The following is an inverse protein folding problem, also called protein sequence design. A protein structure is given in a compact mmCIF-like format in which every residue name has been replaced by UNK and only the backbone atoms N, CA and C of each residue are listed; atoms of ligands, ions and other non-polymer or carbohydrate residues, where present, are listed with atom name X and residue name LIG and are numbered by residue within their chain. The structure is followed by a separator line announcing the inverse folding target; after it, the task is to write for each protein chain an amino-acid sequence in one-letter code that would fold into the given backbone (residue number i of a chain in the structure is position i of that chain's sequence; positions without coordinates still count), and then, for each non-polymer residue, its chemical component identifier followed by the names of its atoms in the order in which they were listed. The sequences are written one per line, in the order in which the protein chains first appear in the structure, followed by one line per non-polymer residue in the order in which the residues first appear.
data_IF_948891227642
#
_entry.id   IF_948891227642
#
_cell.length_a   1.000
_cell.length_b   1.000
_cell.length_c   1.000
_cell.angle_alpha   90.00
_cell.angle_beta   90.00
_cell.angle_gamma   90.00
#
_symmetry.space_group_name_H-M   'P 1'
#
loop_
_entity.id
_entity.type
_entity.pdbx_description
1 polymer ?
#
# COMPACT_ATOMS: atom_id res chain seq x y z
N UNK A 1 -4.77 0.91 22.75
CA UNK A 1 -5.37 -0.90 23.51
C UNK A 1 -5.63 -1.87 23.03
N UNK A 2 -5.45 -2.94 23.18
CA UNK A 2 -5.52 -4.24 22.61
C UNK A 2 -7.40 -4.54 22.87
N UNK A 3 -7.16 -5.83 22.21
CA UNK A 3 -8.70 -6.51 21.74
C UNK A 3 -9.35 -6.24 23.38
N UNK A 4 -10.40 -5.74 23.48
CA UNK A 4 -11.34 -5.61 24.79
C UNK A 4 -12.36 -7.24 24.83
N UNK A 5 -13.03 -7.43 25.75
CA UNK A 5 -13.72 -8.70 25.97
C UNK A 5 -15.24 -8.46 25.17
N UNK A 6 -15.68 -9.61 24.15
CA UNK A 6 -17.25 -9.48 23.59
C UNK A 6 -16.54 -8.66 22.22
N UNK A 7 -15.58 -8.76 22.02
CA UNK A 7 -15.07 -8.14 20.45
C UNK A 7 -14.92 -9.75 19.70
N UNK A 8 -15.26 -9.34 18.35
CA UNK A 8 -15.00 -10.81 17.18
C UNK A 8 -13.65 -10.52 17.00
N UNK A 9 -13.48 -9.72 16.12
CA UNK A 9 -12.24 -8.93 16.04
C UNK A 9 -11.15 -7.74 16.32
N UNK A 10 -10.19 -7.57 15.55
CA UNK A 10 -9.39 -6.28 16.29
C UNK A 10 -9.52 -5.59 14.87
N UNK A 11 -9.64 -4.32 15.03
CA UNK A 11 -8.95 -3.36 13.67
C UNK A 11 -8.06 -2.50 14.15
N UNK A 12 -6.91 -2.54 13.67
CA UNK A 12 -5.28 -1.79 13.80
C UNK A 12 -4.69 -1.82 12.95
N UNK A 13 -4.26 -0.51 12.66
CA UNK A 13 -2.91 0.00 12.15
C UNK A 13 -1.73 -0.52 12.98
N UNK A 14 -1.96 -0.61 14.00
CA UNK A 14 -0.89 -1.17 14.74
C UNK A 14 -1.09 -2.54 15.20
N UNK A 15 -0.37 -3.29 15.05
CA UNK A 15 -0.44 -4.92 15.02
C UNK A 15 0.30 -5.27 16.26
N UNK A 16 -0.36 -6.01 17.06
CA UNK A 16 0.49 -6.53 18.28
C UNK A 16 -0.15 -5.85 19.42
N UNK A 17 -1.21 -5.17 19.52
CA UNK A 17 -2.44 -5.23 20.53
C UNK A 17 -1.70 -3.82 21.15
N UNK A 18 -1.39 -2.80 20.65
CA UNK A 18 -1.50 -1.72 21.83
C UNK A 18 0.19 -1.11 22.37
N UNK A 19 1.09 -1.89 22.14
CA UNK A 19 2.46 -1.52 22.83
C UNK A 19 2.86 -0.45 21.53
N UNK A 20 2.09 0.30 20.64
CA UNK A 20 2.74 1.41 20.02
C UNK A 20 3.58 0.55 18.64
N UNK A 21 3.38 -0.65 18.60
CA UNK A 21 3.52 -0.91 16.90
C UNK A 21 2.86 -0.07 15.78
N UNK A 22 3.14 0.21 14.75
CA UNK A 22 2.15 0.47 13.61
C UNK A 22 2.97 -0.44 12.52
N UNK A 23 2.03 -0.45 11.73
CA UNK A 23 2.44 -0.25 10.25
C UNK A 23 2.82 1.04 9.84
N UNK A 24 4.33 1.17 10.06
CA UNK A 24 5.04 2.41 9.62
C UNK A 24 5.16 2.76 7.96
N UNK A 25 5.53 4.01 7.92
CA UNK A 25 5.74 4.29 6.77
C UNK A 25 3.95 4.06 6.29
N UNK A 26 2.85 4.07 6.91
CA UNK A 26 1.89 3.49 6.05
C UNK A 26 1.60 2.53 4.94
N UNK A 27 2.64 1.70 5.39
CA UNK A 27 2.20 0.40 3.82
C UNK A 27 2.60 -1.12 4.18
N UNK A 28 2.47 -0.58 5.94
CA UNK A 28 2.91 -2.44 6.14
C UNK A 28 2.61 -2.58 7.75
N UNK A 29 2.23 -4.25 7.92
CA UNK A 29 1.99 -4.70 8.83
C UNK A 29 2.85 -5.33 10.03
N UNK A 30 3.75 -5.00 9.40
CA UNK A 30 5.47 -5.10 9.97
C UNK A 30 5.63 -4.63 11.75
N UNK A 31 5.10 -5.27 12.39
CA UNK A 31 5.42 -5.41 13.82
C UNK A 31 6.68 -5.47 14.14
N UNK A 32 7.08 -6.69 13.31
CA UNK A 32 8.84 -7.16 13.67
C UNK A 32 9.46 -5.94 13.20
N UNK A 33 9.40 -4.94 11.98
CA UNK A 33 9.94 -4.37 11.74
C UNK A 33 9.93 -3.26 12.04
N UNK A 34 8.77 -2.66 12.69
CA UNK A 34 7.97 -1.50 13.09
C UNK A 34 9.38 -0.24 13.45
N UNK A 35 10.31 -0.66 14.17
CA UNK A 35 11.58 0.50 14.32
C UNK A 35 11.97 1.10 12.87
N UNK A 36 11.85 0.17 11.86
CA UNK A 36 12.42 0.02 10.97
C UNK A 36 11.92 0.46 9.38
N UNK A 37 10.60 0.74 10.15
CA UNK A 37 9.35 1.04 8.75
C UNK A 37 8.81 -0.07 7.95
N UNK A 38 8.85 -1.53 8.53
CA UNK A 38 8.26 -2.49 8.06
C UNK A 38 8.76 -3.54 7.06
N UNK A 39 8.37 -4.54 6.45
CA UNK A 39 8.82 -5.40 5.95
C UNK A 39 9.36 -5.46 4.34
N UNK A 40 7.82 -4.37 3.64
CA UNK A 40 8.33 -4.21 2.29
C UNK A 40 9.45 -3.03 2.17
N UNK A 41 9.64 -2.40 3.32
CA UNK A 41 11.10 -1.15 3.08
C UNK A 41 12.45 -2.03 3.43
N UNK A 42 12.62 -2.86 3.74
CA UNK A 42 13.37 -3.37 5.20
C UNK A 42 14.26 -5.13 4.52
N UNK A 43 13.10 -6.02 3.53
CA UNK A 43 13.57 -6.80 3.30
C UNK A 43 13.76 -7.07 1.67
N UNK A 44 14.31 -7.93 1.01
CA UNK A 44 14.25 -8.10 -0.55
C UNK A 44 12.99 -9.23 -1.00
N UNK A 45 12.93 -8.54 -2.08
CA UNK A 45 11.40 -9.06 -2.44
C UNK A 45 11.10 -10.50 -2.22
N UNK A 46 10.57 -10.79 -1.74
CA UNK A 46 10.30 -12.52 -1.68
C UNK A 46 8.60 -12.70 -0.90
N UNK A 47 8.39 -13.81 -1.32
CA UNK A 47 6.71 -14.25 -0.95
C UNK A 47 6.75 -15.04 0.20
N UNK A 48 7.60 -15.52 0.99
CA UNK A 48 8.07 -16.44 2.06
C UNK A 48 7.82 -15.53 3.28
N UNK A 49 7.08 -14.15 3.43
CA UNK A 49 6.71 -13.29 4.25
C UNK A 49 5.33 -13.73 4.72
N UNK A 50 5.00 -12.95 5.78
CA UNK A 50 3.58 -12.90 6.56
C UNK A 50 3.66 -11.71 7.81
N UNK A 51 2.05 -11.65 8.37
CA UNK A 51 2.11 -10.91 9.35
C UNK A 51 1.94 -11.98 10.59
N UNK A 52 2.37 -13.23 10.63
CA UNK A 52 2.48 -14.01 11.68
C UNK A 52 2.99 -13.58 13.15
N UNK A 53 4.14 -12.99 12.87
CA UNK A 53 4.57 -12.50 14.28
C UNK A 53 4.61 -11.41 14.65
N UNK A 54 3.71 -10.75 13.93
CA UNK A 54 2.87 -9.35 14.13
C UNK A 54 1.82 -9.59 15.07
N UNK A 55 1.04 -10.47 14.38
CA UNK A 55 -0.22 -10.79 14.97
C UNK A 55 -0.41 -11.65 16.09
N UNK A 56 1.03 -11.80 16.56
CA UNK A 56 1.20 -13.25 17.53
C UNK A 56 0.54 -13.11 18.99
N UNK A 57 0.55 -12.15 19.46
CA UNK A 57 0.07 -11.53 20.98
C UNK A 57 -1.76 -11.32 20.71
N UNK A 58 -1.87 -11.07 19.50
CA UNK A 58 -3.73 -10.83 19.41
C UNK A 58 -4.33 -12.09 19.68
N UNK A 59 -5.68 -12.10 20.59
CA UNK A 59 -6.18 -13.02 20.78
C UNK A 59 -7.83 -13.22 20.19
N UNK A 60 -7.70 -12.29 19.09
CA UNK A 60 -8.72 -12.21 17.95
C UNK A 60 -7.92 -11.78 16.75
N UNK A 61 -8.93 -12.30 15.59
CA UNK A 61 -8.42 -12.25 14.01
C UNK A 61 -8.64 -10.89 14.01
N UNK A 62 -6.98 -10.47 13.33
CA UNK A 62 -6.40 -8.83 12.66
C UNK A 62 -7.59 -8.15 12.14
N UNK A 63 -7.83 -7.48 11.75
CA UNK A 63 -8.59 -6.30 10.26
C UNK A 63 -7.26 -5.55 10.49
N UNK A 64 -6.84 -5.68 9.08
CA UNK A 64 -5.90 -4.12 9.13
C UNK A 64 -5.92 -2.84 8.44
N UNK A 65 -6.12 -2.21 8.96
CA UNK A 65 -6.67 -0.57 8.79
C UNK A 65 -5.66 0.12 8.00
N UNK A 66 -5.55 0.89 6.98
CA UNK A 66 -5.07 1.73 6.45
C UNK A 66 -3.51 0.92 5.41
N UNK A 67 -4.14 0.06 5.37
CA UNK A 67 -3.65 -0.80 3.85
C UNK A 67 -2.93 -0.12 2.88
N UNK A 68 -1.94 -0.22 2.42
CA UNK A 68 -1.57 0.06 1.04
C UNK A 68 -1.50 0.97 1.03
N UNK A 69 -0.81 2.35 1.53
CA UNK A 69 -0.56 3.72 1.62
C UNK A 69 0.89 3.63 0.64
N UNK A 70 0.93 3.23 -1.03
CA UNK A 70 2.31 3.85 -1.41
C UNK A 70 2.51 5.21 -2.53
N UNK A 71 2.97 5.85 -2.20
CA UNK A 71 3.22 7.09 -2.60
C UNK A 71 3.48 6.92 -4.41
N UNK A 72 2.26 7.81 -4.99
CA UNK A 72 2.21 7.98 -6.44
C UNK A 72 3.00 9.53 -6.71
N UNK A 73 3.74 9.08 -7.48
CA UNK A 73 3.82 10.63 -7.91
C UNK A 73 3.01 11.31 -8.52
N UNK A 74 2.37 12.51 -8.81
CA UNK A 74 1.53 13.48 -9.20
C UNK A 74 1.22 13.06 -10.65
N UNK A 75 -0.04 13.49 -10.93
CA UNK A 75 -0.41 13.13 -12.70
C UNK A 75 -1.27 15.03 -12.46
N UNK A 76 -0.43 15.64 -13.23
CA UNK A 76 -0.64 17.22 -12.91
C UNK A 76 -1.96 17.54 -14.08
N UNK A 77 -2.29 16.59 -15.15
CA UNK A 77 -3.32 16.74 -15.96
C UNK A 77 -4.63 16.83 -15.23
N UNK A 78 -5.03 16.41 -13.77
CA UNK A 78 -5.60 16.47 -12.94
C UNK A 78 -6.12 17.69 -12.24
N UNK A 79 -5.22 18.70 -12.38
CA UNK A 79 -5.25 20.00 -12.29
C UNK A 79 -6.40 20.66 -12.64
N UNK A 80 -6.64 20.77 -14.15
CA UNK A 80 -7.82 20.54 -14.63
C UNK A 80 -9.42 20.75 -14.28
N UNK A 81 -9.37 19.38 -13.43
CA UNK A 81 -10.71 18.74 -12.92
C UNK A 81 -11.22 19.40 -12.22
N UNK A 82 -10.39 20.76 -11.05
CA UNK A 82 -10.72 21.32 -9.40
C UNK A 82 -11.24 22.06 -10.43
N UNK A 83 -12.89 22.03 -10.56
CA UNK A 83 -13.58 23.46 -10.57
C UNK A 83 -14.69 23.69 -9.83
N UNK A 84 -14.39 23.61 -8.58
CA UNK A 84 -15.27 23.68 -7.82
C UNK A 84 -14.67 24.80 -6.45
N UNK A 85 -14.98 24.25 -5.59
CA UNK A 85 -14.58 24.83 -3.75
C UNK A 85 -13.18 24.58 -3.75
N UNK A 86 -12.38 23.78 -3.92
CA UNK A 86 -11.58 22.69 -3.86
C UNK A 86 -10.28 23.36 -5.00
N UNK A 87 -9.31 24.35 -4.46
CA UNK A 87 -8.00 24.68 -5.20
C UNK A 87 -6.94 23.48 -5.16
N UNK A 88 -6.39 22.70 -6.49
CA UNK A 88 -5.39 22.16 -6.35
C UNK A 88 -3.73 22.61 -6.05
N UNK A 89 -3.29 23.43 -5.00
CA UNK A 89 -2.34 24.52 -4.54
C UNK A 89 -1.00 23.14 -4.27
N UNK A 90 -1.53 21.72 -3.75
CA UNK A 90 -0.23 21.10 -3.80
C UNK A 90 0.09 20.34 -5.54
N UNK A 91 -1.21 20.48 -6.16
CA UNK A 91 -0.55 19.58 -8.11
C UNK A 91 0.45 21.07 -8.38
N UNK A 92 -0.01 22.45 -8.17
CA UNK A 92 0.59 23.45 -9.10
C UNK A 92 1.59 23.55 -8.33
N UNK A 93 2.15 23.31 -6.39
CA UNK A 93 3.25 23.71 -6.50
C UNK A 93 4.19 22.39 -6.56
N UNK A 94 3.89 21.23 -6.85
CA UNK A 94 4.49 20.03 -7.36
C UNK A 94 5.16 20.00 -8.78
N UNK A 95 4.26 20.18 -9.58
CA UNK A 95 4.27 20.92 -11.03
C UNK A 95 5.61 22.27 -11.55
N UNK A 96 5.39 23.14 -10.53
CA UNK A 96 5.90 24.29 -10.50
C UNK A 96 7.92 24.07 -10.32
N UNK A 97 7.81 23.09 -8.89
CA UNK A 97 8.72 22.80 -8.50
C UNK A 97 9.72 21.74 -9.46
N UNK A 98 9.18 21.23 -10.33
CA UNK A 98 9.42 20.04 -11.24
C UNK A 98 9.87 21.12 -12.08
N UNK A 99 8.95 22.06 -12.97
CA UNK A 99 9.71 23.04 -14.16
C UNK A 99 11.18 23.53 -13.54
N UNK A 100 11.36 24.62 -12.86
CA UNK A 100 12.42 24.91 -11.82
C UNK A 100 13.51 23.46 -12.02
N UNK A 101 13.34 22.92 -11.68
CA UNK A 101 14.35 21.47 -12.07
C UNK A 101 14.57 20.91 -12.85
N UNK A 102 13.63 21.66 -14.11
CA UNK A 102 14.53 21.13 -15.77
C UNK A 102 13.77 19.84 -15.78
N UNK A 103 12.83 19.25 -14.72
CA UNK A 103 12.39 17.83 -15.15
C UNK A 103 11.02 17.87 -15.53
N UNK A 104 10.38 18.87 -16.44
CA UNK A 104 8.72 18.64 -16.70
C UNK A 104 9.01 17.74 -18.10
N UNK A 105 9.72 17.74 -18.57
CA UNK A 105 8.92 16.17 -19.68
C UNK A 105 9.54 14.72 -19.29
N UNK A 106 9.48 14.64 -17.70
CA UNK A 106 9.98 13.45 -16.88
C UNK A 106 8.50 12.98 -16.26
N UNK A 107 7.52 14.14 -15.88
CA UNK A 107 6.26 14.09 -15.05
C UNK A 107 6.06 12.83 -15.21
N UNK A 108 5.71 12.59 -16.56
CA UNK A 108 4.44 11.18 -16.85
C UNK A 108 5.51 9.93 -16.37
N UNK A 109 6.78 9.91 -16.55
CA UNK A 109 7.73 8.82 -16.22
C UNK A 109 7.69 8.75 -15.17
N UNK A 110 7.70 9.36 -14.25
CA UNK A 110 7.28 9.31 -12.90
C UNK A 110 6.28 8.81 -12.59
N UNK A 111 4.89 9.55 -12.81
CA UNK A 111 3.94 9.09 -12.41
C UNK A 111 3.81 7.50 -13.09
N UNK A 112 3.94 7.26 -14.20
CA UNK A 112 4.36 5.61 -14.56
C UNK A 112 4.72 4.97 -13.64
N UNK A 113 6.12 5.13 -13.31
CA UNK A 113 7.33 4.50 -12.61
C UNK A 113 6.60 4.05 -10.84
N UNK A 114 5.79 5.22 -10.57
CA UNK A 114 5.62 4.73 -9.34
C UNK A 114 4.39 4.68 -9.05
N UNK A 115 3.68 4.87 -9.71
CA UNK A 115 2.16 4.00 -10.12
C UNK A 115 2.19 2.65 -9.96
N UNK A 116 2.98 2.02 -11.25
CA UNK A 116 3.63 0.55 -11.60
C UNK A 116 4.30 -0.04 -9.74
N UNK A 117 4.82 0.21 -9.73
CA UNK A 117 5.92 -0.17 -8.14
C UNK A 117 5.02 0.13 -6.88
N UNK A 118 3.91 1.05 -7.19
CA UNK A 118 2.86 0.80 -5.77
C UNK A 118 2.32 -0.22 -6.22
N UNK A 119 1.78 -0.88 -6.94
CA UNK A 119 0.58 -1.88 -7.41
C UNK A 119 1.38 -3.05 -7.07
N UNK A 120 2.78 -3.38 -7.60
CA UNK A 120 3.80 -4.34 -7.30
C UNK A 120 3.95 -4.51 -5.06
N UNK A 121 3.49 -3.01 -4.65
CA UNK A 121 3.59 -3.16 -3.33
C UNK A 121 2.16 -3.47 -2.39
N UNK A 122 1.32 -3.06 -3.64
CA UNK A 122 0.06 -3.33 -3.07
C UNK A 122 -0.62 -5.22 -3.47
N UNK A 123 0.40 -5.49 -3.94
CA UNK A 123 0.26 -7.16 -4.09
C UNK A 123 0.97 -7.84 -3.00
N UNK A 124 1.99 -7.70 -3.33
CA UNK A 124 2.86 -7.88 -1.48
C UNK A 124 2.42 -7.71 0.00
N UNK A 125 1.24 -6.58 -0.25
CA UNK A 125 0.70 -6.32 1.48
C UNK A 125 -0.49 -7.35 1.42
N UNK A 126 -0.98 -6.81 0.24
CA UNK A 126 -2.42 -7.88 0.14
C UNK A 126 -1.77 -9.78 0.64
N UNK A 127 -1.06 -10.35 -0.18
CA UNK A 127 -0.83 -11.08 0.01
C UNK A 127 -0.18 -11.70 1.42
N UNK A 128 0.58 -11.15 2.01
CA UNK A 128 1.24 -11.18 3.00
C UNK A 128 0.27 -11.50 4.01
N UNK A 129 -1.21 -10.42 3.89
CA UNK A 129 -2.37 -10.86 4.63
C UNK A 129 -2.79 -11.98 4.55
N UNK A 130 -2.71 -12.17 2.90
CA UNK A 130 -3.96 -13.97 2.69
C UNK A 130 -2.66 -14.91 3.46
N UNK A 131 -1.54 -14.61 3.15
CA UNK A 131 -0.72 -16.04 3.57
C UNK A 131 -0.93 -16.03 5.43
N UNK A 132 -1.30 -14.81 6.04
CA UNK A 132 -1.62 -14.62 7.42
C UNK A 132 -2.35 -15.73 8.40
N UNK A 133 -2.61 -17.07 9.07
CA UNK A 133 -3.42 -17.27 9.69
C UNK A 133 -3.90 -16.15 10.64
N UNK A 134 -5.54 -16.03 10.76
CA UNK A 134 -5.41 -15.22 12.20
C UNK A 134 -5.98 -13.75 11.49
N UNK A 135 -5.15 -13.45 10.02
CA UNK A 135 -5.64 -12.72 9.77
C UNK A 135 -7.03 -12.20 9.38
N UNK A 136 -7.70 -11.64 9.61
CA UNK A 136 -9.27 -11.76 9.27
C UNK A 136 -9.70 -10.25 7.60
N UNK A 137 -8.71 -10.05 7.73
CA UNK A 137 -8.95 -8.89 6.08
C UNK A 137 -8.03 -7.73 6.70
N UNK A 138 -8.27 -6.79 5.49
CA UNK A 138 -8.00 -5.48 5.19
C UNK A 138 -8.51 -4.59 4.78
N UNK A 139 -8.38 -3.26 5.35
CA UNK A 139 -9.26 -2.03 4.43
C UNK A 139 -7.92 -1.19 4.00
N UNK A 140 -7.93 -0.57 2.50
CA UNK A 140 -7.39 0.31 2.14
C UNK A 140 -7.70 1.44 2.29
N UNK A 141 -6.15 2.38 2.23
CA UNK A 141 -6.31 3.50 2.34
C UNK A 141 -5.38 4.42 1.60
N UNK A 142 -5.97 4.77 0.69
CA UNK A 142 -6.96 4.96 0.01
C UNK A 142 -7.46 3.76 -1.44
N UNK A 143 -8.69 3.99 -2.19
CA UNK A 143 -9.04 3.42 -3.44
C UNK A 143 -9.07 4.96 -4.00
N UNK A 144 -9.22 5.90 -3.70
CA UNK A 144 -8.99 7.07 -4.42
C UNK A 144 -8.04 8.10 -3.57
N UNK A 145 -7.54 9.34 -4.35
CA UNK A 145 -6.55 10.46 -3.59
C UNK A 145 -7.71 11.18 -2.57
N UNK A 146 -7.22 11.34 -1.74
CA UNK A 146 -8.00 11.68 -0.67
C UNK A 146 -7.64 13.74 -0.61
N UNK A 147 -7.84 14.43 -1.46
CA UNK A 147 -8.02 16.44 -1.28
C UNK A 147 -7.52 16.51 -0.08
N UNK A 148 -7.61 16.23 0.88
CA UNK A 148 -7.72 16.74 2.17
C UNK A 148 -6.13 16.42 2.62
N UNK A 149 -5.45 15.59 2.37
CA UNK A 149 -3.91 14.97 2.48
C UNK A 149 -2.66 15.07 0.98
N UNK A 150 -3.04 16.90 0.89
CA UNK A 150 -2.45 16.64 -0.63
C UNK A 150 -1.04 16.72 -0.74
N UNK A 151 -0.55 15.28 -0.12
CA UNK A 151 0.52 14.75 -0.42
C UNK A 151 0.55 13.45 -0.60
N UNK A 152 -0.50 13.14 0.01
CA UNK A 152 -1.09 11.60 0.52
C UNK A 152 -1.61 11.08 -0.74
N UNK A 153 -1.17 10.86 -2.19
CA UNK A 153 -1.50 10.65 -3.39
C UNK A 153 -0.91 8.94 -3.73
N UNK A 154 -2.06 8.19 -2.98
CA UNK A 154 -1.90 6.68 -2.52
C UNK A 154 -3.06 6.09 -3.36
N UNK A 155 -4.07 6.65 -3.37
CA UNK A 155 -5.39 5.68 -4.50
C UNK A 155 -4.84 5.48 -5.76
N UNK A 156 -5.79 4.40 -6.05
CA UNK A 156 -5.20 3.74 -7.71
C UNK A 156 -6.23 4.55 -8.70
N UNK A 157 -6.88 5.35 -7.87
CA UNK A 157 -7.69 6.64 -8.57
C UNK A 157 -7.57 8.14 -7.84
N UNK A 158 -7.69 9.03 -9.36
CA UNK A 158 -7.76 9.91 -8.56
C UNK A 158 -8.87 10.77 -7.75
N UNK A 159 -8.30 11.76 -7.60
CA UNK A 159 -9.41 12.36 -6.31
C UNK A 159 -10.84 12.53 -6.95
N UNK A 160 -10.88 12.48 -8.61
CA UNK A 160 -12.56 12.60 -8.55
C UNK A 160 -12.89 10.76 -9.13
N UNK A 161 -12.47 9.60 -8.86
CA UNK A 161 -12.58 8.39 -8.96
C UNK A 161 -12.47 8.29 -10.33
N UNK A 162 -11.74 8.83 -11.40
CA UNK A 162 -10.68 8.17 -12.64
C UNK A 162 -9.39 7.31 -12.18
N UNK A 163 -9.59 6.69 -13.42
CA UNK A 163 -7.87 5.96 -13.17
C UNK A 163 -7.28 6.62 -13.17
N UNK A 164 -5.79 6.30 -12.77
CA UNK A 164 -4.55 6.84 -13.06
C UNK A 164 -4.03 6.24 -13.90
N UNK A 165 -4.44 4.94 -14.46
CA UNK A 165 -3.85 4.34 -16.04
C UNK A 165 -2.73 3.76 -15.63
N UNK A 166 -2.68 3.12 -14.30
CA UNK A 166 -1.40 2.25 -13.58
C UNK A 166 -1.49 0.99 -13.24
N UNK A 167 -2.94 0.62 -13.37
CA UNK A 167 -3.14 -0.97 -13.06
C UNK A 167 -4.31 -0.66 -14.29
N UNK A 168 -4.51 -1.99 -14.85
CA UNK A 168 -5.83 -2.20 -15.51
C UNK A 168 -6.75 -3.45 -14.13
N UNK A 169 -8.04 -3.21 -14.41
CA UNK A 169 -9.04 -4.37 -13.19
C UNK A 169 -8.98 -5.92 -13.47
N UNK A 170 -8.60 -6.34 -14.29
CA UNK A 170 -8.27 -7.54 -14.37
C UNK A 170 -6.98 -8.22 -13.85
N UNK A 171 -5.79 -7.22 -13.75
CA UNK A 171 -4.72 -7.47 -13.16
C UNK A 171 -5.02 -7.53 -11.70
N UNK A 172 -5.43 -5.96 -10.67
CA UNK A 172 -6.01 -6.06 -9.97
C UNK A 172 -6.83 -7.00 -9.14
N UNK A 173 -7.66 -8.01 -9.90
CA UNK A 173 -8.13 -8.88 -9.66
C UNK A 173 -7.11 -10.31 -9.40
N UNK A 174 -6.26 -10.14 -10.52
CA UNK A 174 -5.25 -11.09 -10.44
C UNK A 174 -4.63 -11.85 -9.08
N UNK A 175 -4.69 -10.63 -8.39
CA UNK A 175 -3.94 -10.69 -6.40
C UNK A 175 -4.84 -10.40 -5.18
N UNK A 176 -6.04 -9.86 -5.98
CA UNK A 176 -7.23 -9.43 -4.80
C UNK A 176 -8.39 -10.02 -5.16
N UNK A 177 -8.78 -10.73 -5.32
CA UNK A 177 -9.83 -11.96 -6.09
C UNK A 177 -10.76 -13.12 -4.53
N UNK A 178 -11.76 -13.22 -4.82
CA UNK A 178 -11.69 -14.34 -3.78
C UNK A 178 -11.54 -15.63 -3.32
N UNK A 179 -10.34 -15.88 -4.52
CA UNK A 179 -9.32 -17.17 -4.79
C UNK A 179 -8.15 -16.23 -5.61
N UNK A 180 -7.15 -16.25 -4.52
CA UNK A 180 -5.64 -15.94 -5.34
C UNK A 180 -4.68 -17.12 -4.71
N UNK A 181 -3.75 -17.71 -6.12
CA UNK A 181 -3.25 -18.48 -5.71
C UNK A 181 -1.75 -17.56 -4.96
N UNK A 182 -1.56 -18.33 -4.12
CA UNK A 182 0.01 -17.71 -3.57
C UNK A 182 1.08 -18.54 -3.52
N UNK A 183 2.45 -17.70 -4.04
CA UNK A 183 3.50 -18.89 -4.25
C UNK A 183 4.15 -18.44 -3.14
N UNK A 184 4.95 -19.42 -2.34
CA UNK A 184 5.91 -19.22 -1.03
C UNK A 184 7.14 -19.80 -1.48
N UNK A 185 8.07 -18.30 -1.63
CA UNK A 185 9.71 -18.70 -2.29
C UNK A 185 10.22 -17.65 -1.45
N UNK A 186 11.62 -18.41 -0.99
CA UNK A 186 12.62 -17.06 -0.97
C UNK A 186 13.13 -16.41 -1.44
N UNK A 187 13.53 -16.36 -2.82
CA UNK A 187 13.58 -15.68 -4.06
C UNK A 187 13.19 -15.73 -4.96
N UNK A 188 12.99 -14.56 -6.18
CA UNK A 188 12.36 -14.30 -7.14
C UNK A 188 12.90 -15.08 -8.64
N UNK A 189 14.62 -15.17 -8.44
CA UNK A 189 15.34 -15.54 -9.16
C UNK A 189 15.83 -16.99 -8.82
N UNK A 190 16.07 -18.16 -9.32
CA UNK A 190 16.56 -19.22 -9.58
C UNK A 190 17.45 -19.53 -10.43
N UNK A 191 18.52 -20.41 -10.09
CA UNK A 191 19.47 -21.59 -10.98
C UNK A 191 18.54 -22.66 -11.00
N UNK A 192 18.56 -22.81 -12.60
CA UNK A 192 17.75 -24.04 -13.34
C UNK A 192 18.49 -25.44 -12.62
N UNK A 193 19.48 -25.58 -11.39
CA UNK A 193 19.91 -26.69 -10.87
C UNK A 193 19.67 -26.36 -9.38
N UNK A 194 18.57 -25.25 -9.19
CA UNK A 194 18.34 -25.37 -7.55
C UNK A 194 16.47 -26.24 -7.87
N UNK A 195 16.38 -26.41 -6.63
CA UNK A 195 14.79 -27.38 -6.49
C UNK A 195 13.85 -26.00 -5.65
N UNK A 196 12.77 -25.47 -6.03
CA UNK A 196 11.67 -25.25 -5.45
C UNK A 196 11.29 -25.54 -4.10
#
# INVERSE_FOLDING_TARGET
KGPQEGEDFFVTCRVGGGDGYTTHVRASFAYVDAEKGGILNNTRPATDKDYSGAIARCPRPVVGHENCQFQIYPDYGQISKYTGVLYPYNLEIFRDRLKENHLSSQAKSFHQATGHFSIECYKADMEYAFRTPGFGGFQLLDLQDYPGQGSALVGILDAFMDSKGIVEPETFYGFCAPLVPLALMKDHCWLNTQRL
#
